data_IF_000557412799
#
_entry.id   IF_000557412799
#
_cell.length_a   1.000
_cell.length_b   1.000
_cell.length_c   1.000
_cell.angle_alpha   90.00
_cell.angle_beta   90.00
_cell.angle_gamma   90.00
#
_symmetry.space_group_name_H-M   'P 1'
#
loop_
_entity.id
_entity.type
_entity.pdbx_description
1 polymer ?
#
# COMPACT_ATOMS: atom_id res chain seq x y z
N UNK A 1 43.97 31.36 37.01
CA UNK A 1 44.81 32.47 37.41
C UNK A 1 46.00 31.74 38.70
N UNK A 2 47.05 31.15 38.15
CA UNK A 2 48.35 30.66 38.57
C UNK A 2 49.17 31.56 38.29
N UNK A 3 49.41 32.25 37.16
CA UNK A 3 49.73 33.10 37.00
C UNK A 3 51.27 32.94 36.19
N UNK A 4 51.33 32.10 35.27
CA UNK A 4 52.35 31.89 34.41
C UNK A 4 52.43 32.06 33.14
N UNK A 5 51.49 32.67 33.17
CA UNK A 5 51.27 33.87 31.38
C UNK A 5 50.75 32.55 30.17
N UNK A 6 50.41 31.54 30.47
CA UNK A 6 50.25 30.59 29.75
C UNK A 6 48.58 29.87 30.06
N UNK A 7 47.19 29.98 28.78
CA UNK A 7 46.41 29.47 28.98
C UNK A 7 46.32 28.40 29.11
N UNK A 8 45.47 27.53 30.35
CA UNK A 8 45.40 25.94 30.18
C UNK A 8 43.87 25.99 30.13
N UNK A 9 44.06 24.37 29.66
CA UNK A 9 42.38 23.84 28.86
C UNK A 9 42.26 22.95 29.80
N UNK A 10 40.94 22.64 30.11
CA UNK A 10 40.84 21.47 30.58
C UNK A 10 39.02 21.05 30.56
N UNK A 11 38.88 19.41 29.90
CA UNK A 11 38.07 19.40 29.57
C UNK A 11 37.52 18.53 30.78
N UNK A 12 35.81 17.96 30.90
CA UNK A 12 35.47 16.84 32.37
C UNK A 12 34.17 16.68 31.39
N UNK A 13 33.43 16.26 31.88
CA UNK A 13 31.98 15.32 32.14
C UNK A 13 31.53 15.60 33.66
N UNK A 14 30.01 16.45 33.51
CA UNK A 14 29.77 17.09 34.41
C UNK A 14 28.66 15.75 34.91
N UNK A 15 28.45 16.07 36.08
CA UNK A 15 27.15 14.75 36.52
C UNK A 15 26.09 14.51 36.45
N UNK A 16 25.81 15.03 34.77
CA UNK A 16 24.54 15.40 33.96
C UNK A 16 24.93 15.07 32.67
N UNK A 17 26.65 14.43 32.78
CA UNK A 17 26.61 13.77 31.54
C UNK A 17 27.01 14.59 30.54
N UNK A 18 26.76 15.99 30.41
CA UNK A 18 27.61 17.44 29.62
C UNK A 18 29.27 17.33 29.84
N UNK A 19 29.32 17.54 28.49
CA UNK A 19 31.32 18.20 28.18
C UNK A 19 30.70 19.40 28.37
N UNK A 20 31.91 19.71 29.50
CA UNK A 20 32.41 21.15 29.46
C UNK A 20 33.56 21.06 29.05
N UNK A 21 34.15 22.24 28.43
CA UNK A 21 35.16 22.87 28.69
C UNK A 21 35.89 23.95 28.95
N UNK A 22 36.87 24.08 29.60
CA UNK A 22 37.17 25.22 30.38
C UNK A 22 38.04 26.07 30.19
N UNK A 23 38.36 27.25 30.26
CA UNK A 23 39.89 28.19 30.09
C UNK A 23 40.15 28.28 31.84
N UNK A 24 41.27 27.88 32.56
CA UNK A 24 41.40 28.10 34.20
C UNK A 24 42.18 29.14 34.37
N UNK A 25 42.62 30.05 33.09
CA UNK A 25 43.49 31.21 32.81
C UNK A 25 43.55 32.02 31.42
N UNK A 26 42.51 33.06 31.33
CA UNK A 26 41.97 33.20 30.11
C UNK A 26 43.25 35.13 29.71
N UNK A 27 43.91 35.29 31.00
CA UNK A 27 44.09 36.23 30.73
C UNK A 27 45.80 36.14 30.23
N UNK A 28 45.99 36.10 29.15
CA UNK A 28 47.58 36.12 28.73
C UNK A 28 48.22 37.78 28.92
N UNK A 29 47.66 38.17 28.32
CA UNK A 29 48.90 39.11 29.17
C UNK A 29 49.38 40.06 30.41
N UNK A 30 48.04 39.39 31.32
CA UNK A 30 48.52 39.83 32.73
C UNK A 30 47.87 41.33 33.13
N UNK A 31 47.19 42.01 32.60
CA UNK A 31 46.48 42.98 32.90
C UNK A 31 45.25 42.60 33.60
N UNK A 32 44.69 41.54 34.24
CA UNK A 32 44.10 41.57 35.08
C UNK A 32 42.44 41.46 34.49
N UNK A 33 42.48 41.56 33.33
CA UNK A 33 40.93 41.25 32.20
C UNK A 33 41.33 40.20 31.77
N UNK A 34 40.18 39.10 31.30
CA UNK A 34 40.13 38.25 30.83
C UNK A 34 40.43 38.10 28.97
N UNK A 35 41.17 37.72 28.20
CA UNK A 35 41.30 38.14 27.21
C UNK A 35 40.50 36.97 26.42
N UNK A 36 40.37 37.12 24.79
CA UNK A 36 39.72 36.43 23.80
C UNK A 36 40.57 35.40 23.21
N UNK A 37 40.43 34.32 23.74
CA UNK A 37 40.95 32.95 23.39
C UNK A 37 39.51 32.15 22.13
N UNK A 38 40.32 32.07 21.51
CA UNK A 38 39.47 31.40 19.99
C UNK A 38 39.96 30.23 20.27
N UNK A 39 38.46 28.79 19.91
CA UNK A 39 38.49 27.81 19.84
C UNK A 39 37.66 27.63 18.58
N UNK A 40 38.62 25.98 18.03
CA UNK A 40 38.17 25.51 16.52
C UNK A 40 37.89 23.95 16.97
N UNK A 41 36.65 24.05 16.74
CA UNK A 41 36.28 22.19 16.08
C UNK A 41 36.54 21.62 14.81
N UNK A 42 37.15 21.14 14.84
CA UNK A 42 37.33 20.33 13.66
C UNK A 42 36.80 18.62 13.13
N UNK A 43 36.12 18.12 12.39
CA UNK A 43 35.66 16.86 12.67
C UNK A 43 36.37 16.30 10.96
N UNK A 44 37.00 15.15 10.57
CA UNK A 44 37.04 14.32 9.64
C UNK A 44 35.93 13.46 8.94
N UNK A 45 34.62 14.02 9.53
CA UNK A 45 33.62 13.41 9.04
C UNK A 45 32.97 13.95 8.65
N UNK A 46 32.47 13.54 6.66
CA UNK A 46 32.09 14.47 5.83
C UNK A 46 30.51 14.46 5.79
N UNK A 47 29.68 13.09 6.40
CA UNK A 47 28.22 13.31 6.75
C UNK A 47 27.88 14.39 7.62
N UNK A 48 26.47 14.84 7.33
CA UNK A 48 25.94 15.47 8.56
C UNK A 48 25.55 14.61 9.68
N UNK A 49 25.12 13.46 9.75
CA UNK A 49 24.43 12.25 10.66
C UNK A 49 25.68 12.61 11.66
N UNK A 50 25.94 12.68 12.83
CA UNK A 50 26.29 12.49 14.00
C UNK A 50 27.65 12.90 13.97
N UNK A 51 27.73 14.54 13.05
CA UNK A 51 29.02 15.56 13.00
C UNK A 51 28.49 17.01 13.16
N UNK A 52 28.72 16.74 14.36
CA UNK A 52 28.63 18.49 15.22
C UNK A 52 29.21 19.61 14.18
N UNK A 53 30.30 19.46 13.48
CA UNK A 53 30.75 20.84 13.10
C UNK A 53 30.05 20.64 11.44
N UNK A 54 29.99 19.85 10.96
CA UNK A 54 29.20 20.27 9.54
C UNK A 54 27.50 20.74 9.94
N UNK A 55 26.92 19.95 10.83
CA UNK A 55 25.92 20.35 11.45
C UNK A 55 25.53 22.05 11.36
N UNK A 56 26.61 22.78 12.99
CA UNK A 56 26.72 23.95 12.96
C UNK A 56 27.35 24.98 11.53
N UNK A 57 28.14 24.61 10.82
CA UNK A 57 28.76 25.54 9.72
C UNK A 57 27.46 25.49 8.87
N UNK A 58 26.35 24.82 8.78
CA UNK A 58 25.19 25.31 7.90
C UNK A 58 24.33 25.82 8.66
N UNK A 59 24.38 26.23 9.58
CA UNK A 59 23.37 26.19 10.36
C UNK A 59 23.58 27.99 10.84
N UNK A 60 25.16 27.86 11.69
CA UNK A 60 25.73 29.82 12.06
C UNK A 60 25.56 30.37 10.08
N UNK A 61 25.95 29.77 9.35
CA UNK A 61 26.34 30.28 8.05
C UNK A 61 25.24 30.92 7.36
N UNK A 62 24.19 31.45 7.91
CA UNK A 62 22.64 32.01 7.97
C UNK A 62 23.07 32.99 8.37
N UNK A 63 23.00 34.18 7.45
CA UNK A 63 23.18 35.55 7.65
C UNK A 63 22.44 36.31 8.31
N UNK A 64 22.01 36.42 9.13
CA UNK A 64 21.07 37.43 9.95
C UNK A 64 21.76 38.60 11.12
N UNK A 65 22.74 38.96 10.78
CA UNK A 65 23.04 40.53 11.08
C UNK A 65 23.38 40.81 13.07
N UNK A 66 23.35 39.68 13.19
CA UNK A 66 23.50 39.70 15.04
C UNK A 66 25.05 39.38 15.29
N UNK A 67 25.97 39.78 15.70
CA UNK A 67 27.58 39.86 16.08
C UNK A 67 27.49 38.89 17.42
N UNK A 68 26.29 38.25 17.29
CA UNK A 68 26.25 37.50 18.92
C UNK A 68 26.54 35.75 18.31
N UNK A 69 27.69 35.78 18.17
CA UNK A 69 28.12 34.12 18.11
C UNK A 69 27.37 33.07 19.05
N UNK A 70 27.35 32.14 18.46
CA UNK A 70 27.57 30.70 19.32
C UNK A 70 26.57 30.41 20.26
N UNK A 71 26.60 31.56 21.08
CA UNK A 71 26.03 31.50 22.54
C UNK A 71 24.61 31.47 22.78
N UNK A 72 24.20 32.33 22.06
CA UNK A 72 22.47 32.36 21.70
C UNK A 72 22.29 31.20 20.72
N UNK A 73 22.79 30.32 20.13
CA UNK A 73 21.85 29.64 19.14
C UNK A 73 21.63 28.16 19.26
N UNK A 74 22.48 28.00 20.91
CA UNK A 74 22.22 26.86 21.22
C UNK A 74 21.17 27.47 23.00
N UNK A 75 20.39 28.33 22.98
CA UNK A 75 18.95 28.34 23.54
C UNK A 75 18.27 27.61 23.35
N UNK A 76 17.99 27.11 22.35
CA UNK A 76 17.14 26.36 21.77
C UNK A 76 16.85 25.04 21.64
N UNK A 77 18.24 24.23 22.18
CA UNK A 77 18.28 22.94 22.04
C UNK A 77 18.24 22.41 23.51
N UNK A 78 17.22 22.47 24.47
CA UNK A 78 17.68 22.06 26.06
C UNK A 78 16.71 20.88 25.61
N UNK A 79 17.58 19.49 26.05
CA UNK A 79 17.25 18.76 26.35
C UNK A 79 16.08 18.09 27.53
N UNK A 80 15.14 18.56 27.60
CA UNK A 80 14.28 18.92 28.59
C UNK A 80 13.49 17.75 29.06
N UNK A 81 13.29 16.88 30.06
CA UNK A 81 12.19 15.64 30.00
C UNK A 81 11.22 16.57 29.73
N UNK A 82 10.20 15.70 28.85
CA UNK A 82 8.96 16.13 28.02
C UNK A 82 9.16 17.09 26.64
N UNK A 83 10.33 17.13 26.19
CA UNK A 83 10.34 17.73 24.74
C UNK A 83 9.58 16.63 24.26
N UNK A 84 8.71 16.65 23.63
CA UNK A 84 7.79 16.63 22.42
C UNK A 84 7.92 16.88 20.98
N UNK A 85 9.23 17.40 20.40
CA UNK A 85 9.34 18.08 19.08
C UNK A 85 9.61 17.24 18.12
N UNK A 86 10.14 15.83 18.78
CA UNK A 86 10.45 14.36 17.61
C UNK A 86 8.92 14.14 17.45
N UNK A 87 8.02 13.60 18.61
CA UNK A 87 6.73 13.75 18.29
C UNK A 87 6.00 14.31 17.55
N UNK A 88 5.79 15.85 17.73
CA UNK A 88 5.35 16.66 16.63
C UNK A 88 5.91 16.54 15.52
N UNK A 89 7.07 15.89 15.02
CA UNK A 89 7.70 16.49 14.03
C UNK A 89 6.60 14.66 13.13
N UNK A 90 6.94 13.65 13.92
CA UNK A 90 6.37 12.31 13.28
C UNK A 90 5.14 12.73 13.16
N UNK A 91 4.12 13.37 14.01
CA UNK A 91 2.50 13.99 13.71
C UNK A 91 2.46 14.71 12.51
N UNK A 92 3.06 15.66 12.32
CA UNK A 92 3.08 16.41 10.94
C UNK A 92 3.35 15.33 10.10
N UNK A 93 4.32 14.35 9.89
CA UNK A 93 4.55 13.66 8.80
C UNK A 93 3.14 13.13 8.30
N UNK A 94 1.76 12.85 9.17
CA UNK A 94 0.69 12.24 8.27
C UNK A 94 -0.18 13.87 7.69
N UNK A 95 0.39 14.98 7.64
CA UNK A 95 -0.18 15.81 7.03
C UNK A 95 0.36 16.43 5.78
N UNK A 96 2.07 16.33 5.58
CA UNK A 96 3.09 15.92 5.29
C UNK A 96 2.70 15.94 3.32
N UNK A 97 2.09 16.64 2.65
CA UNK A 97 2.53 16.59 1.16
C UNK A 97 3.94 15.95 0.72
N UNK A 98 3.83 14.49 -0.27
CA UNK A 98 4.89 14.30 -0.63
C UNK A 98 5.42 14.21 -2.50
N UNK A 99 5.93 14.83 -2.58
CA UNK A 99 6.12 14.71 -4.73
C UNK A 99 6.19 13.04 -5.04
N UNK A 100 6.80 12.38 -4.36
CA UNK A 100 6.68 11.12 -5.05
C UNK A 100 5.56 10.13 -4.75
N UNK A 101 4.45 10.90 -3.86
CA UNK A 101 2.64 10.73 -3.88
C UNK A 101 2.13 11.42 -4.86
N UNK A 102 2.64 12.21 -5.49
CA UNK A 102 1.84 12.94 -6.31
C UNK A 102 1.01 13.94 -5.98
N UNK A 103 1.93 14.66 -4.44
CA UNK A 103 1.29 16.08 -3.45
C UNK A 103 0.29 15.30 -2.75
N UNK A 104 0.38 14.19 -2.92
CA UNK A 104 -1.11 13.33 -1.75
C UNK A 104 0.09 13.15 -0.06
N UNK A 105 -0.78 13.36 0.53
CA UNK A 105 -0.64 12.94 2.02
C UNK A 105 -0.35 11.24 1.99
N UNK A 106 0.40 10.65 3.20
CA UNK A 106 0.30 9.23 3.65
C UNK A 106 -1.01 8.50 3.47
N UNK A 107 -1.79 9.39 4.49
CA UNK A 107 -3.42 8.76 4.47
C UNK A 107 -3.96 8.90 3.37
N UNK A 108 -4.13 9.96 2.45
CA UNK A 108 -4.83 10.45 1.21
C UNK A 108 -4.29 9.60 0.38
N UNK A 109 -3.14 8.89 0.17
CA UNK A 109 -2.51 7.75 -0.98
C UNK A 109 -3.09 6.68 0.00
N UNK A 110 -2.78 6.03 0.71
CA UNK A 110 -3.39 5.14 0.93
C UNK A 110 -5.28 4.52 1.07
N UNK A 111 -5.80 5.64 1.32
CA UNK A 111 -7.00 5.62 0.93
C UNK A 111 -7.60 5.82 -0.19
N UNK A 112 -6.61 6.32 -1.53
CA UNK A 112 -6.74 5.89 -2.83
C UNK A 112 -6.43 4.43 -3.44
N UNK A 113 -5.35 4.00 -3.04
CA UNK A 113 -5.06 2.85 -3.20
C UNK A 113 -6.40 1.67 -2.53
N UNK A 114 -6.55 2.34 -1.64
CA UNK A 114 -7.90 1.02 -1.04
C UNK A 114 -9.38 1.39 -1.63
N UNK A 115 -9.50 2.61 -2.33
CA UNK A 115 -10.75 2.71 -2.65
C UNK A 115 -10.18 1.75 -4.47
N UNK A 116 -8.83 2.39 -5.12
CA UNK A 116 -8.82 1.45 -6.13
C UNK A 116 -9.10 -0.42 -5.95
N UNK A 117 -8.75 -0.70 -5.25
CA UNK A 117 -9.18 -2.06 -4.86
C UNK A 117 -10.55 -2.40 -4.55
N UNK A 118 -11.51 -1.64 -3.88
CA UNK A 118 -12.63 -1.71 -4.16
C UNK A 118 -13.28 -1.73 -5.21
N UNK A 119 -13.07 -0.01 -6.12
CA UNK A 119 -13.59 -0.58 -7.17
C UNK A 119 -13.44 -1.85 -8.07
N UNK A 120 -12.09 -2.05 -8.09
CA UNK A 120 -11.61 -3.41 -9.27
C UNK A 120 -12.18 -4.43 -8.35
N UNK A 121 -12.59 -4.86 -7.11
CA UNK A 121 -13.44 -5.71 -6.85
C UNK A 121 -14.69 -5.48 -6.99
N UNK A 122 -15.20 -4.73 -6.72
CA UNK A 122 -16.83 -4.50 -7.31
C UNK A 122 -16.88 -4.89 -8.82
N UNK A 123 -15.82 -4.01 -9.98
CA UNK A 123 -16.01 -4.73 -11.33
C UNK A 123 -16.08 -6.03 -11.87
N UNK A 124 -14.98 -7.14 -10.69
CA UNK A 124 -15.19 -8.52 -10.91
C UNK A 124 -16.22 -8.58 -10.26
N UNK A 125 -16.67 -8.28 -9.58
CA UNK A 125 -18.13 -9.28 -9.03
C UNK A 125 -19.32 -9.02 -9.99
N UNK A 126 -19.64 -7.85 -10.64
CA UNK A 126 -20.66 -7.31 -11.05
C UNK A 126 -20.12 -8.46 -12.99
N UNK A 127 -19.19 -8.10 -13.27
CA UNK A 127 -18.88 -8.94 -14.37
C UNK A 127 -19.11 -10.29 -14.03
N UNK A 128 -18.59 -11.16 -12.89
CA UNK A 128 -18.97 -12.15 -12.65
C UNK A 128 -20.66 -12.99 -12.76
N UNK A 129 -21.58 -11.53 -12.04
CA UNK A 129 -23.12 -11.89 -12.59
C UNK A 129 -23.24 -12.14 -13.76
N UNK A 130 -22.95 -11.10 -14.21
CA UNK A 130 -23.03 -10.82 -15.76
C UNK A 130 -22.93 -11.99 -16.30
N UNK A 131 -21.63 -12.62 -16.57
CA UNK A 131 -21.55 -14.08 -16.91
C UNK A 131 -22.27 -15.20 -16.85
N UNK A 132 -22.72 -15.41 -15.38
CA UNK A 132 -23.39 -15.96 -14.84
C UNK A 132 -25.31 -15.92 -15.39
N UNK A 133 -25.52 -14.88 -15.76
CA UNK A 133 -26.76 -14.84 -16.28
C UNK A 133 -26.70 -14.84 -17.68
N UNK A 134 -25.50 -14.65 -18.39
CA UNK A 134 -25.68 -14.61 -19.95
C UNK A 134 -25.42 -16.50 -19.92
N UNK A 135 -24.71 -17.10 -19.00
CA UNK A 135 -24.39 -18.77 -19.46
C UNK A 135 -25.70 -19.04 -19.25
N UNK A 136 -26.45 -18.43 -18.41
CA UNK A 136 -28.15 -19.36 -17.94
C UNK A 136 -29.04 -18.78 -19.18
N UNK A 137 -28.78 -17.29 -19.87
CA UNK A 137 -29.64 -17.59 -21.18
C UNK A 137 -29.46 -18.62 -22.55
N UNK A 138 -27.87 -18.90 -22.61
CA UNK A 138 -27.20 -19.49 -23.15
C UNK A 138 -27.76 -21.07 -22.87
N UNK A 139 -27.70 -21.63 -21.74
CA UNK A 139 -28.15 -22.68 -21.57
C UNK A 139 -29.78 -23.21 -21.99
N UNK A 140 -30.58 -21.61 -21.28
CA UNK A 140 -31.80 -21.76 -21.61
C UNK A 140 -32.13 -21.70 -23.35
N UNK A 141 -31.79 -20.92 -23.83
CA UNK A 141 -31.28 -21.22 -25.74
C UNK A 141 -31.10 -22.63 -26.18
N UNK A 142 -29.97 -23.17 -25.68
CA UNK A 142 -29.65 -24.48 -25.97
C UNK A 142 -30.72 -25.83 -25.79
N UNK A 143 -30.92 -25.24 -24.50
CA UNK A 143 -32.15 -26.62 -24.28
C UNK A 143 -33.49 -26.08 -25.07
N UNK A 144 -33.60 -24.60 -25.56
CA UNK A 144 -34.75 -24.75 -26.69
C UNK A 144 -34.81 -25.20 -27.93
N UNK A 145 -33.40 -25.29 -28.55
CA UNK A 145 -33.01 -26.09 -29.60
C UNK A 145 -32.92 -27.42 -29.14
N UNK A 146 -32.56 -27.93 -28.25
CA UNK A 146 -32.69 -29.88 -28.22
C UNK A 146 -32.88 -30.46 -27.55
N UNK A 147 -33.89 -29.56 -26.68
CA UNK A 147 -35.04 -30.65 -26.07
C UNK A 147 -35.92 -30.73 -27.08
N UNK A 148 -36.20 -32.39 -26.82
CA UNK A 148 -36.75 -33.15 -27.51
C UNK A 148 -38.21 -32.84 -26.63
N UNK A 149 -39.21 -32.27 -27.25
CA UNK A 149 -40.42 -32.66 -26.79
C UNK A 149 -40.80 -33.72 -26.41
N UNK A 150 -40.43 -34.47 -24.99
CA UNK A 150 -41.24 -35.64 -24.86
C UNK A 150 -42.66 -36.10 -25.13
N UNK A 151 -43.37 -35.00 -25.00
CA UNK A 151 -44.82 -35.39 -25.79
C UNK A 151 -44.52 -35.60 -27.34
N UNK A 152 -44.07 -34.90 -28.17
CA UNK A 152 -44.17 -35.18 -29.25
C UNK A 152 -43.50 -36.30 -29.48
N UNK A 153 -42.42 -36.90 -29.23
CA UNK A 153 -41.84 -37.92 -28.82
C UNK A 153 -42.84 -39.10 -28.24
N UNK A 154 -43.65 -38.95 -27.19
CA UNK A 154 -44.53 -39.97 -26.91
C UNK A 154 -45.60 -40.18 -28.23
N UNK A 155 -46.16 -38.52 -28.45
CA UNK A 155 -47.34 -38.79 -29.59
C UNK A 155 -46.68 -39.55 -31.22
N UNK A 156 -45.61 -39.25 -31.75
CA UNK A 156 -45.19 -39.73 -32.69
C UNK A 156 -44.81 -41.59 -32.07
N UNK A 157 -44.23 -42.37 -31.20
CA UNK A 157 -44.68 -43.36 -30.32
C UNK A 157 -45.99 -43.99 -30.53
N UNK A 158 -46.78 -43.40 -30.09
CA UNK A 158 -48.58 -43.35 -30.12
C UNK A 158 -48.33 -43.96 -31.26
N UNK A 159 -47.75 -43.27 -32.14
CA UNK A 159 -48.26 -43.33 -33.51
C UNK A 159 -48.21 -44.37 -34.53
N UNK A 160 -46.85 -44.91 -34.27
CA UNK A 160 -45.53 -46.16 -34.39
C UNK A 160 -46.57 -46.91 -34.05
N UNK A 161 -46.97 -47.03 -32.69
CA UNK A 161 -47.38 -48.26 -32.07
C UNK A 161 -49.30 -48.67 -32.56
N UNK A 162 -49.77 -47.71 -33.45
CA UNK A 162 -51.15 -47.62 -33.71
C UNK A 162 -50.75 -48.12 -35.08
N UNK A 163 -50.03 -47.76 -36.02
CA UNK A 163 -49.53 -48.00 -37.31
C UNK A 163 -49.17 -49.37 -37.59
N UNK A 164 -48.50 -49.82 -36.14
CA UNK A 164 -47.93 -51.54 -36.21
C UNK A 164 -49.12 -52.03 -36.12
N UNK A 165 -49.98 -52.07 -35.14
CA UNK A 165 -51.32 -52.96 -34.89
C UNK A 165 -52.31 -52.75 -36.07
N UNK A 166 -52.39 -51.67 -36.59
CA UNK A 166 -53.32 -51.36 -38.21
C UNK A 166 -52.33 -52.62 -38.95
N UNK A 167 -51.24 -52.62 -39.02
CA UNK A 167 -50.04 -53.13 -40.04
C UNK A 167 -50.22 -54.56 -40.08
N UNK A 168 -50.34 -55.21 -38.59
CA UNK A 168 -50.83 -56.49 -37.91
C UNK A 168 -51.79 -56.84 -38.71
N UNK A 169 -53.22 -56.22 -38.56
CA UNK A 169 -54.28 -56.65 -39.14
C UNK A 169 -54.29 -56.71 -40.28
N UNK A 170 -53.62 -55.83 -40.86
CA UNK A 170 -53.79 -55.85 -42.63
C UNK A 170 -53.46 -57.96 -42.78
N UNK A 171 -52.37 -57.50 -41.91
CA UNK A 171 -51.44 -58.94 -42.60
C UNK A 171 -52.25 -60.41 -41.95
N UNK A 172 -52.70 -60.34 -41.14
CA UNK A 172 -53.76 -61.28 -40.23
C UNK A 172 -55.00 -61.44 -41.48
N UNK A 173 -55.52 -60.26 -42.04
CA UNK A 173 -56.88 -60.18 -42.50
C UNK A 173 -55.87 -61.03 -44.24
N UNK A 174 -55.08 -60.76 -44.48
CA UNK A 174 -54.10 -61.22 -45.88
C UNK A 174 -53.83 -62.72 -45.72
N UNK A 175 -53.48 -63.08 -43.97
CA UNK A 175 -53.20 -64.43 -44.00
C UNK A 175 -54.69 -65.47 -43.99
N UNK A 176 -55.79 -64.80 -43.82
CA UNK A 176 -56.79 -65.24 -44.02
C UNK A 176 -57.83 -65.30 -45.22
N UNK A 177 -57.09 -64.36 -46.39
CA UNK A 177 -57.61 -64.52 -47.64
C UNK A 177 -56.61 -65.28 -48.64
N UNK A 178 -55.44 -65.46 -47.78
CA UNK A 178 -54.94 -66.59 -48.63
C UNK A 178 -55.13 -68.01 -47.97
N UNK A 179 -55.60 -67.98 -47.10
CA UNK A 179 -56.14 -69.35 -46.44
C UNK A 179 -57.29 -69.79 -47.27
N UNK A 180 -58.27 -68.97 -47.26
CA UNK A 180 -59.58 -69.30 -48.33
C UNK A 180 -59.31 -69.47 -49.62
N UNK A 181 -57.90 -69.01 -50.42
CA UNK A 181 -57.83 -69.53 -51.60
C UNK A 181 -56.67 -70.78 -51.68
N UNK A 182 -56.89 -70.70 -50.95
CA UNK A 182 -55.25 -72.82 -50.72
C UNK A 182 -56.81 -73.49 -50.28
N UNK A 183 -57.82 -73.53 -49.38
CA UNK A 183 -58.87 -74.32 -49.45
C UNK A 183 -59.96 -74.97 -50.35
N UNK A 184 -60.53 -73.79 -51.37
CA UNK A 184 -60.84 -73.82 -52.01
C UNK A 184 -60.42 -73.99 -53.50
N UNK A 185 -59.14 -74.39 -53.48
CA UNK A 185 -58.47 -75.00 -54.68
C UNK A 185 -58.40 -76.63 -54.15
N UNK A 186 -59.24 -77.01 -53.41
CA UNK A 186 -59.52 -78.44 -53.04
C UNK A 186 -60.16 -78.97 -52.83
#
# INVERSE_FOLDING_TARGET
YDGDGIPDFSAGIDASGRLYLRINDPDLDGDGTSDWVSFRISSSLSQEEGNIVTYLSRRILLPRNDRRGLSLTLQGFDLRPGDNRNALRISDLSGRKLDNLGEASLPDYYASVVAQVGVAGKRVSESKSFLQDLLQQLQLMRDSVSAVSLDEEMANLLKYQQAFAAAAKVLTASDEMLRILIEAKR
#
